data_IF_360906345871
#
_entry.id   IF_360906345871
#
_cell.length_a   1.000
_cell.length_b   1.000
_cell.length_c   1.000
_cell.angle_alpha   90.00
_cell.angle_beta   90.00
_cell.angle_gamma   90.00
#
_symmetry.space_group_name_H-M   'P 1'
#
loop_
_entity.id
_entity.type
_entity.pdbx_description
1 polymer ?
#
# COMPACT_ATOMS: atom_id res chain seq x y z
N UNK A 1 -39.32 -45.68 -9.50
CA UNK A 1 -38.24 -44.92 -8.99
C UNK A 1 -38.04 -43.94 -10.46
N UNK A 2 -38.00 -42.57 -10.45
CA UNK A 2 -37.40 -41.93 -11.59
C UNK A 2 -36.23 -41.54 -11.29
N UNK A 3 -35.50 -42.10 -12.34
CA UNK A 3 -33.51 -41.80 -12.32
C UNK A 3 -33.93 -40.30 -12.93
N UNK A 4 -32.43 -39.38 -12.46
CA UNK A 4 -32.37 -38.27 -13.56
C UNK A 4 -32.22 -38.75 -14.58
N UNK A 5 -32.38 -37.69 -15.80
CA UNK A 5 -31.73 -37.59 -17.07
C UNK A 5 -30.59 -37.54 -17.20
N UNK A 6 -29.67 -37.60 -18.34
CA UNK A 6 -28.59 -37.57 -18.78
C UNK A 6 -28.19 -35.78 -18.55
N UNK A 7 -29.19 -35.21 -19.71
CA UNK A 7 -29.44 -34.01 -19.96
C UNK A 7 -29.12 -33.17 -18.77
N UNK A 8 -29.71 -33.64 -17.50
CA UNK A 8 -30.24 -33.25 -16.20
C UNK A 8 -28.61 -33.38 -15.78
N UNK A 9 -28.11 -34.38 -15.46
CA UNK A 9 -26.81 -34.57 -15.21
C UNK A 9 -25.38 -33.83 -15.70
N UNK A 10 -25.90 -33.52 -16.98
CA UNK A 10 -24.60 -32.71 -18.09
C UNK A 10 -24.77 -31.35 -17.58
N UNK A 11 -26.40 -30.93 -16.91
CA UNK A 11 -26.66 -29.46 -16.78
C UNK A 11 -25.97 -29.24 -15.52
N UNK A 12 -25.98 -30.01 -14.69
CA UNK A 12 -25.35 -29.89 -13.29
C UNK A 12 -24.20 -29.78 -13.32
N UNK A 13 -23.56 -30.11 -14.10
CA UNK A 13 -21.85 -30.20 -14.17
C UNK A 13 -21.51 -29.25 -14.83
N UNK A 14 -22.26 -28.70 -15.97
CA UNK A 14 -22.16 -27.57 -16.22
C UNK A 14 -21.98 -26.57 -15.67
N UNK A 15 -23.30 -26.52 -14.64
CA UNK A 15 -23.38 -25.38 -13.51
C UNK A 15 -22.11 -25.59 -13.00
N UNK A 16 -21.44 -26.61 -12.21
CA UNK A 16 -20.81 -26.60 -11.33
C UNK A 16 -19.32 -26.45 -11.82
N UNK A 17 -19.16 -26.88 -12.82
CA UNK A 17 -17.56 -25.91 -13.49
C UNK A 17 -17.67 -24.85 -13.74
N UNK A 18 -18.69 -24.38 -14.10
CA UNK A 18 -18.84 -22.67 -14.24
C UNK A 18 -18.41 -21.71 -12.76
N UNK A 19 -19.02 -22.57 -11.91
CA UNK A 19 -19.33 -21.87 -10.58
C UNK A 19 -17.81 -21.95 -10.37
N UNK A 20 -17.10 -23.46 -10.17
CA UNK A 20 -15.68 -23.68 -10.13
C UNK A 20 -14.73 -22.69 -10.32
N UNK A 21 -15.02 -22.77 -11.71
CA UNK A 21 -14.47 -21.60 -12.45
C UNK A 21 -14.22 -20.01 -11.45
N UNK A 22 -14.87 -19.71 -11.61
CA UNK A 22 -15.50 -18.71 -10.97
C UNK A 22 -15.23 -18.46 -9.38
N UNK A 23 -15.05 -19.10 -8.78
CA UNK A 23 -14.50 -19.45 -7.38
C UNK A 23 -13.07 -19.32 -7.64
N UNK A 24 -12.21 -20.18 -8.40
CA UNK A 24 -10.82 -19.98 -8.57
C UNK A 24 -10.22 -18.69 -8.73
N UNK A 25 -11.26 -18.15 -9.92
CA UNK A 25 -10.68 -16.77 -9.91
C UNK A 25 -11.03 -15.51 -9.47
N UNK A 26 -11.66 -15.85 -8.56
CA UNK A 26 -11.61 -14.66 -7.14
C UNK A 26 -11.10 -14.94 -6.46
N UNK A 27 -10.30 -16.13 -5.89
CA UNK A 27 -9.71 -16.89 -5.18
C UNK A 27 -8.08 -16.61 -5.25
N UNK A 28 -7.89 -16.44 -6.60
CA UNK A 28 -6.18 -15.93 -7.30
C UNK A 28 -6.61 -13.81 -7.25
N UNK A 29 -7.80 -13.30 -7.78
CA UNK A 29 -8.05 -12.15 -7.47
C UNK A 29 -7.79 -11.63 -6.39
N UNK A 30 -8.63 -12.44 -5.05
CA UNK A 30 -8.09 -11.40 -3.78
C UNK A 30 -6.39 -12.29 -3.16
N UNK A 31 -5.68 -13.25 -3.90
CA UNK A 31 -4.24 -13.48 -3.29
C UNK A 31 -3.49 -12.23 -3.68
N UNK A 32 -3.74 -11.77 -5.02
CA UNK A 32 -2.87 -10.73 -5.58
C UNK A 32 -2.97 -9.34 -4.67
N UNK A 33 -4.61 -9.30 -4.54
CA UNK A 33 -5.23 -7.87 -3.45
C UNK A 33 -4.55 -8.23 -2.26
N UNK A 34 -4.22 -9.38 -1.27
CA UNK A 34 -3.81 -8.94 -0.30
C UNK A 34 -1.90 -8.95 -0.14
N UNK A 35 -1.07 -9.37 -1.09
CA UNK A 35 0.04 -9.02 -1.28
C UNK A 35 0.42 -7.76 -1.29
N UNK A 36 -0.40 -6.76 -2.26
CA UNK A 36 -0.60 -5.50 -2.32
C UNK A 36 -0.83 -4.53 -1.05
N UNK A 37 -1.82 -5.25 -0.11
CA UNK A 37 -2.32 -4.32 1.29
C UNK A 37 -0.93 -4.86 1.87
N UNK A 38 -0.53 -5.98 2.12
CA UNK A 38 0.61 -5.80 2.86
C UNK A 38 1.69 -4.55 2.96
N UNK A 39 2.11 -4.32 1.43
CA UNK A 39 2.73 -4.00 1.00
C UNK A 39 3.13 -2.79 1.00
N UNK A 40 1.73 -1.82 0.99
CA UNK A 40 0.91 -0.53 1.42
C UNK A 40 0.67 -0.60 2.88
N UNK A 41 0.36 -1.05 3.29
CA UNK A 41 0.91 -1.18 4.70
C UNK A 41 2.11 -1.38 5.25
N UNK A 42 3.42 -1.96 5.16
CA UNK A 42 5.30 -1.47 5.20
C UNK A 42 5.21 0.04 5.00
N UNK A 43 5.01 0.03 3.76
CA UNK A 43 4.96 1.73 3.41
C UNK A 43 4.81 3.01 4.64
N UNK A 44 3.38 2.15 4.87
CA UNK A 44 2.72 3.44 5.80
C UNK A 44 3.63 3.39 7.40
N UNK A 45 4.09 2.15 7.25
CA UNK A 45 4.53 1.71 8.42
C UNK A 45 5.72 2.76 8.78
N UNK A 46 6.86 2.45 7.73
CA UNK A 46 8.03 2.83 7.16
C UNK A 46 8.09 4.62 7.16
N UNK A 47 6.81 5.38 6.59
CA UNK A 47 6.85 6.48 6.62
C UNK A 47 6.75 6.91 8.01
N UNK A 48 5.53 6.53 8.67
CA UNK A 48 5.52 6.75 10.11
C UNK A 48 6.93 6.86 10.96
N UNK A 49 7.46 5.76 10.54
CA UNK A 49 8.72 5.49 11.71
C UNK A 49 10.03 6.75 11.47
N UNK A 50 9.33 6.74 10.01
CA UNK A 50 10.58 7.85 9.92
C UNK A 50 10.28 9.02 10.05
N UNK A 51 8.99 9.52 9.85
CA UNK A 51 8.30 11.01 10.21
C UNK A 51 8.65 10.85 12.13
N UNK A 52 8.84 9.95 12.92
CA UNK A 52 8.58 10.07 14.24
C UNK A 52 10.32 10.08 14.65
N UNK A 53 11.03 9.47 13.91
CA UNK A 53 12.54 9.72 14.18
C UNK A 53 12.76 11.72 14.57
N UNK A 54 13.19 12.09 15.29
CA UNK A 54 13.57 13.46 15.88
C UNK A 54 14.76 13.74 14.89
N UNK A 55 15.87 13.29 14.08
CA UNK A 55 16.70 13.68 13.47
C UNK A 55 16.18 13.65 11.81
N UNK A 56 15.05 13.53 11.56
CA UNK A 56 14.52 13.71 9.81
C UNK A 56 14.16 14.77 10.28
N UNK A 57 13.48 15.97 11.26
CA UNK A 57 13.09 17.16 10.61
C UNK A 57 14.66 18.15 10.61
N UNK A 58 15.92 17.55 10.81
CA UNK A 58 16.78 18.03 10.70
C UNK A 58 18.02 17.96 9.62
N UNK A 59 17.70 16.48 9.19
CA UNK A 59 18.09 16.00 7.51
C UNK A 59 18.38 17.13 6.87
N UNK A 60 19.34 17.36 5.97
CA UNK A 60 19.74 18.15 4.55
C UNK A 60 18.53 17.45 3.08
N UNK A 61 19.21 16.34 3.28
CA UNK A 61 17.81 15.36 2.68
C UNK A 61 16.92 15.21 2.25
N UNK A 62 16.06 15.78 1.09
CA UNK A 62 14.79 15.80 0.83
C UNK A 62 13.94 14.15 0.04
N UNK A 63 15.17 13.55 0.06
CA UNK A 63 15.28 11.70 -0.82
C UNK A 63 16.33 10.74 -0.23
N UNK A 64 15.39 9.77 -0.20
CA UNK A 64 16.51 8.65 0.30
C UNK A 64 15.75 7.42 -0.21
N UNK A 65 16.40 6.39 0.45
CA UNK A 65 15.90 4.53 0.32
C UNK A 65 16.19 4.33 2.19
N UNK A 66 15.23 3.10 1.82
CA UNK A 66 14.80 2.15 3.31
C UNK A 66 16.13 1.21 3.20
N UNK A 67 17.15 1.46 2.56
CA UNK A 67 18.14 0.09 2.67
C UNK A 67 18.74 0.27 3.85
N UNK A 68 19.67 -1.27 4.02
CA UNK A 68 19.19 -2.37 3.64
C UNK A 68 18.02 -2.89 3.66
N UNK A 69 17.28 -2.98 4.85
CA UNK A 69 16.20 -3.75 5.16
C UNK A 69 15.23 -3.65 4.02
N UNK A 70 14.59 -2.55 3.60
CA UNK A 70 13.88 -2.39 2.19
C UNK A 70 14.29 -1.81 1.53
N UNK A 71 15.09 -2.35 -0.06
CA UNK A 71 15.78 -1.42 -1.14
C UNK A 71 14.76 -1.52 -1.66
N UNK A 72 13.74 -1.56 -1.58
CA UNK A 72 12.47 -1.48 -2.75
C UNK A 72 11.63 -0.12 -2.53
N UNK A 73 11.95 0.52 -1.29
CA UNK A 73 10.77 1.57 -0.67
C UNK A 73 12.25 2.72 -0.94
N UNK A 74 11.54 4.13 -1.74
CA UNK A 74 11.91 5.23 -1.66
C UNK A 74 11.07 6.27 -1.16
N UNK A 75 11.86 7.46 -0.33
CA UNK A 75 11.11 8.57 0.29
C UNK A 75 11.81 9.71 -0.41
N UNK A 76 10.58 10.65 -0.14
CA UNK A 76 10.90 12.62 -0.73
C UNK A 76 10.04 12.64 0.33
N UNK A 77 10.62 14.11 0.81
CA UNK A 77 10.17 14.83 2.00
C UNK A 77 9.93 16.35 1.33
N UNK A 78 8.89 17.02 1.13
CA UNK A 78 8.80 18.03 1.11
C UNK A 78 8.26 18.45 2.62
N UNK A 79 8.80 20.41 2.80
CA UNK A 79 8.75 21.33 3.85
C UNK A 79 8.48 22.45 3.63
N UNK A 80 6.92 22.46 3.12
CA UNK A 80 6.01 23.93 2.83
C UNK A 80 5.47 24.76 4.52
N UNK A 81 5.26 26.07 4.46
CA UNK A 81 4.99 26.94 4.97
C UNK A 81 3.74 26.84 5.46
N UNK A 82 3.04 26.81 6.21
CA UNK A 82 1.71 27.03 6.31
C UNK A 82 1.02 28.09 6.75
N UNK A 83 -0.08 29.11 6.21
CA UNK A 83 -0.81 29.53 6.44
C UNK A 83 -1.03 30.50 8.15
N UNK A 84 -0.56 29.29 9.00
CA UNK A 84 -0.74 29.36 10.36
C UNK A 84 0.72 29.92 10.65
N UNK A 85 0.94 31.01 11.31
CA UNK A 85 2.58 31.65 11.73
C UNK A 85 3.26 30.36 12.67
N UNK A 86 4.24 30.40 12.70
CA UNK A 86 5.04 29.45 13.18
C UNK A 86 4.75 27.54 13.13
N UNK A 87 3.98 27.39 12.15
CA UNK A 87 3.66 26.27 11.95
C UNK A 87 4.02 25.45 10.36
N UNK A 88 5.16 24.44 10.39
CA UNK A 88 5.21 23.90 9.59
C UNK A 88 4.61 22.40 9.20
N UNK A 89 4.41 22.52 7.55
CA UNK A 89 3.88 20.82 6.59
C UNK A 89 4.74 20.46 6.22
N UNK A 90 5.34 19.20 6.90
CA UNK A 90 6.18 18.23 6.23
C UNK A 90 4.72 16.89 5.55
N UNK A 91 5.46 17.40 4.34
CA UNK A 91 4.96 15.93 3.60
C UNK A 91 6.04 14.58 3.51
N UNK A 92 6.03 13.64 3.61
CA UNK A 92 6.96 12.37 3.37
C UNK A 92 5.83 11.55 2.05
N UNK A 93 6.73 11.46 1.17
CA UNK A 93 6.16 10.09 -0.12
C UNK A 93 6.85 9.65 0.27
N UNK A 94 6.65 8.01 0.11
CA UNK A 94 6.96 6.86 0.25
C UNK A 94 6.42 5.80 -1.02
N UNK A 95 7.74 5.68 -2.19
CA UNK A 95 7.45 5.17 -3.46
C UNK A 95 7.67 3.70 -3.35
N UNK A 96 7.00 3.01 -4.24
CA UNK A 96 7.62 1.21 -4.19
C UNK A 96 6.74 0.56 -5.43
N UNK A 97 7.70 -0.56 -5.92
CA UNK A 97 7.29 -1.17 -7.02
C UNK A 97 7.72 -0.33 -7.99
N UNK A 98 9.12 0.28 -8.17
CA UNK A 98 9.74 1.40 -9.76
C UNK A 98 8.56 1.77 -9.07
N UNK A 99 8.13 3.06 -8.38
CA UNK A 99 7.69 3.80 -8.09
C UNK A 99 6.13 4.36 -8.78
N UNK A 100 5.81 2.98 -9.15
CA UNK A 100 4.21 2.93 -9.85
C UNK A 100 3.24 2.76 -8.19
N UNK A 101 3.98 2.64 -7.07
CA UNK A 101 2.98 2.74 -6.25
C UNK A 101 3.49 3.97 -4.74
N UNK A 102 2.75 4.57 -5.03
CA UNK A 102 3.15 5.81 -3.49
C UNK A 102 2.04 6.04 -2.75
N UNK A 103 2.39 6.12 -1.52
CA UNK A 103 2.00 6.90 -0.44
C UNK A 103 2.10 8.01 0.20
N UNK A 104 1.31 9.11 0.66
CA UNK A 104 1.96 10.54 1.52
C UNK A 104 1.38 10.65 2.94
N UNK A 105 2.19 10.57 3.54
CA UNK A 105 1.95 11.15 5.54
C UNK A 105 2.08 12.68 5.08
N UNK A 106 1.04 13.00 5.59
CA UNK A 106 1.01 14.86 6.26
C UNK A 106 1.75 15.18 8.07
N UNK A 107 2.41 15.45 8.38
CA UNK A 107 3.04 15.85 9.47
C UNK A 107 3.01 17.67 9.64
N UNK A 108 2.33 18.35 10.75
CA UNK A 108 2.38 19.45 11.11
C UNK A 108 3.26 19.56 12.86
N UNK A 109 4.40 20.64 12.30
CA UNK A 109 5.31 20.85 13.35
C UNK A 109 5.52 22.09 13.35
N UNK A 110 5.95 22.67 14.52
CA UNK A 110 6.34 24.28 15.35
C UNK A 110 7.67 24.63 14.24
N UNK A 111 7.93 25.54 14.12
CA UNK A 111 9.12 26.28 13.35
C UNK A 111 10.20 26.37 14.26
N UNK A 112 9.90 26.18 15.40
CA UNK A 112 10.97 26.52 16.69
C UNK A 112 11.88 25.26 16.88
N UNK A 113 11.31 23.67 16.36
CA UNK A 113 11.49 22.49 15.97
C UNK A 113 13.16 22.19 15.42
N UNK A 114 13.07 23.25 14.86
CA UNK A 114 14.52 23.20 14.39
C UNK A 114 16.07 22.89 14.78
#
# INVERSE_FOLDING_TARGET
>A
MKGFTLLEVMIALAITASVLLTVISSLNHHLSQVGSDAEETTAVLLGRAKLEDPEFGKLADNKGDFAPNHPGHKWVREITKTEIPGLNQIRLTVTWNDDAKRLSLVQYAPQNAQ
#
